data_IF_242501325389
#
_entry.id   IF_242501325389
#
_cell.length_a   1.000
_cell.length_b   1.000
_cell.length_c   1.000
_cell.angle_alpha   90.00
_cell.angle_beta   90.00
_cell.angle_gamma   90.00
#
_symmetry.space_group_name_H-M   'P 1'
#
loop_
_entity.id
_entity.type
_entity.pdbx_description
1 polymer ?
#
# COMPACT_ATOMS: atom_id res chain seq x y z
N UNK A 1 46.83 16.72 -49.47
CA UNK A 1 45.54 16.59 -50.14
C UNK A 1 44.87 16.20 -48.58
N UNK A 2 43.64 16.46 -47.69
CA UNK A 2 42.69 16.63 -47.08
C UNK A 2 41.08 15.61 -47.91
N UNK A 3 40.73 14.58 -47.39
CA UNK A 3 39.52 13.92 -47.62
C UNK A 3 39.08 13.66 -46.05
N UNK A 4 38.43 14.12 -45.15
CA UNK A 4 37.46 13.44 -43.82
C UNK A 4 36.51 12.43 -44.55
N UNK A 5 36.30 11.05 -43.76
CA UNK A 5 35.36 10.58 -43.33
C UNK A 5 35.23 10.20 -42.20
N UNK A 6 34.24 10.46 -41.40
CA UNK A 6 34.20 9.69 -40.34
C UNK A 6 33.48 8.74 -40.25
N UNK A 7 33.73 7.56 -39.46
CA UNK A 7 32.29 6.77 -39.37
C UNK A 7 32.43 5.77 -37.40
N UNK A 8 31.82 6.45 -37.01
CA UNK A 8 31.40 6.25 -35.38
C UNK A 8 30.70 4.93 -35.83
N UNK A 9 30.97 3.81 -35.26
CA UNK A 9 30.12 2.49 -34.72
C UNK A 9 30.49 2.62 -33.09
N UNK A 10 30.34 3.20 -32.43
CA UNK A 10 29.75 2.45 -30.74
C UNK A 10 28.60 0.97 -31.15
N UNK A 11 29.42 0.48 -30.17
CA UNK A 11 28.21 -0.48 -29.41
C UNK A 11 28.93 -0.91 -28.06
N UNK A 12 28.25 -0.71 -26.62
CA UNK A 12 28.68 -0.87 -25.48
C UNK A 12 28.15 -2.67 -25.58
N UNK A 13 29.06 -2.56 -24.40
CA UNK A 13 28.84 -3.64 -23.18
C UNK A 13 27.21 -4.06 -22.58
N UNK A 14 27.48 -5.97 -23.18
CA UNK A 14 26.65 -7.05 -23.11
C UNK A 14 27.47 -7.53 -21.59
N UNK A 15 27.40 -6.40 -20.52
CA UNK A 15 26.91 -6.88 -19.66
C UNK A 15 25.94 -7.84 -18.75
N UNK A 16 26.51 -9.26 -19.03
CA UNK A 16 25.40 -10.28 -18.99
C UNK A 16 25.55 -10.10 -17.32
N UNK A 17 23.64 -9.45 -17.16
CA UNK A 17 22.99 -9.36 -15.83
C UNK A 17 22.43 -10.95 -15.96
N UNK A 18 23.75 -11.97 -15.07
CA UNK A 18 22.94 -12.84 -14.39
C UNK A 18 21.51 -12.52 -13.59
N UNK A 19 20.38 -12.93 -14.24
CA UNK A 19 18.73 -12.73 -14.15
C UNK A 19 19.30 -13.67 -12.83
N UNK A 20 19.39 -13.71 -11.58
CA UNK A 20 18.87 -14.72 -10.24
C UNK A 20 17.36 -14.55 -10.28
N UNK A 21 16.98 -15.79 -11.07
CA UNK A 21 15.10 -15.95 -11.33
C UNK A 21 15.10 -16.33 -10.59
N UNK A 22 13.77 -16.14 -9.47
CA UNK A 22 13.20 -16.40 -8.93
C UNK A 22 13.36 -16.86 -7.16
N UNK A 23 13.78 -15.79 -6.55
CA UNK A 23 13.32 -15.75 -5.39
C UNK A 23 11.40 -16.14 -5.05
N UNK A 24 10.89 -16.86 -5.21
CA UNK A 24 9.82 -17.52 -4.75
C UNK A 24 9.80 -16.46 -3.03
N UNK A 25 9.68 -15.42 -2.93
CA UNK A 25 8.77 -14.57 -2.03
C UNK A 25 7.52 -15.64 -1.87
N UNK A 26 7.57 -16.34 -1.64
CA UNK A 26 5.81 -17.03 -1.45
C UNK A 26 4.12 -15.73 -0.89
N UNK A 27 4.11 -14.84 -1.69
CA UNK A 27 3.49 -13.53 -1.65
C UNK A 27 2.19 -13.82 -0.84
N UNK A 28 1.47 -14.72 -0.28
CA UNK A 28 0.57 -15.06 0.82
C UNK A 28 0.60 -14.31 2.36
N UNK A 29 0.92 -13.64 2.48
CA UNK A 29 -0.16 -11.96 2.24
C UNK A 29 0.39 -11.00 2.15
N UNK A 30 0.77 -10.27 1.39
CA UNK A 30 1.52 -8.92 1.08
C UNK A 30 0.93 -8.14 2.52
N UNK A 31 -0.58 -8.09 2.41
CA UNK A 31 -1.09 -7.25 3.15
C UNK A 31 -1.28 -7.95 5.04
N UNK A 32 -0.59 -9.30 5.03
CA UNK A 32 -0.59 -9.57 6.26
C UNK A 32 0.69 -8.99 7.02
N UNK A 33 0.44 -8.63 8.41
CA UNK A 33 1.32 -7.98 9.30
C UNK A 33 1.08 -7.00 9.96
N UNK A 34 1.81 -5.86 10.90
CA UNK A 34 1.35 -5.19 11.66
C UNK A 34 1.92 -3.32 11.04
N UNK A 35 1.16 -2.81 11.16
CA UNK A 35 1.40 -1.64 10.39
C UNK A 35 0.98 -0.40 11.44
N UNK A 36 2.05 0.56 11.29
CA UNK A 36 1.68 2.00 11.70
C UNK A 36 1.30 2.94 11.51
N UNK A 37 0.04 3.68 11.52
CA UNK A 37 -0.61 4.48 10.72
C UNK A 37 0.40 5.43 10.63
N UNK A 38 0.31 6.84 9.43
CA UNK A 38 1.35 7.84 9.19
C UNK A 38 0.31 8.71 9.47
N UNK A 39 -0.42 8.47 8.11
CA UNK A 39 -1.52 10.11 7.95
C UNK A 39 -2.57 9.36 7.28
N UNK A 40 -3.85 9.91 7.55
CA UNK A 40 -5.39 10.02 6.70
C UNK A 40 -5.54 11.57 6.08
N UNK A 41 -5.85 11.35 4.92
CA UNK A 41 -6.06 12.73 4.08
C UNK A 41 -7.68 12.17 3.48
N UNK A 42 -8.31 13.48 4.02
CA UNK A 42 -9.51 13.75 3.21
C UNK A 42 -10.24 13.83 4.18
N UNK A 43 -11.95 13.53 4.30
CA UNK A 43 -13.09 14.28 4.98
C UNK A 43 -13.37 15.17 4.12
N UNK A 44 -14.36 15.70 4.23
CA UNK A 44 -15.71 16.93 3.61
C UNK A 44 -14.90 18.25 3.58
N UNK A 45 -13.60 18.44 4.39
CA UNK A 45 -12.85 19.57 4.57
C UNK A 45 -11.46 19.27 3.64
N UNK A 46 -11.37 18.44 3.33
CA UNK A 46 -10.09 17.77 2.80
C UNK A 46 -8.77 17.85 3.55
N UNK A 47 -8.85 17.56 5.30
CA UNK A 47 -7.76 17.59 6.15
C UNK A 47 -6.91 16.66 6.27
N UNK A 48 -5.69 16.38 6.56
CA UNK A 48 -4.47 15.33 6.69
C UNK A 48 -4.31 15.22 8.47
N UNK A 49 -4.69 13.91 8.70
CA UNK A 49 -4.69 14.01 10.29
C UNK A 49 -3.19 13.07 10.16
N UNK A 50 -2.83 12.96 11.58
CA UNK A 50 -1.23 12.08 11.80
C UNK A 50 -1.18 11.76 13.35
N UNK A 51 -0.50 11.32 13.76
CA UNK A 51 -0.35 10.90 15.15
C UNK A 51 -0.24 11.77 16.44
N UNK A 52 0.77 13.34 15.40
CA UNK A 52 1.10 14.53 16.10
C UNK A 52 0.13 15.29 16.41
N UNK A 53 -0.82 14.94 15.52
CA UNK A 53 -2.33 15.98 15.06
C UNK A 53 -3.37 15.74 16.15
N UNK A 54 -3.55 14.59 16.19
CA UNK A 54 -4.30 14.08 17.20
C UNK A 54 -4.08 13.14 18.33
N UNK A 55 -2.70 13.69 18.51
CA UNK A 55 -1.94 13.05 20.18
C UNK A 55 -2.92 11.66 20.48
N UNK A 56 -2.01 10.88 19.53
CA UNK A 56 -2.41 9.29 19.92
C UNK A 56 -1.74 8.55 18.73
N UNK A 57 -1.46 7.78 18.74
CA UNK A 57 -1.32 6.24 17.74
C UNK A 57 -1.87 5.36 17.56
N UNK A 58 -2.38 4.98 16.09
CA UNK A 58 -3.46 4.06 15.47
C UNK A 58 -1.82 2.66 15.26
N UNK A 59 -2.48 1.41 15.62
CA UNK A 59 -1.56 0.26 14.93
C UNK A 59 -2.92 -0.35 14.14
N UNK A 60 -2.44 -0.98 13.02
CA UNK A 60 -3.24 -2.26 12.74
C UNK A 60 -2.41 -3.86 12.02
N UNK A 61 -3.03 -4.52 12.63
CA UNK A 61 -2.63 -5.82 12.79
C UNK A 61 -3.51 -6.90 11.85
N UNK A 62 -2.89 -7.68 11.00
CA UNK A 62 -3.77 -8.38 10.07
C UNK A 62 -3.00 -9.24 10.09
N UNK A 63 -3.93 -10.62 9.95
CA UNK A 63 -3.57 -11.84 9.79
C UNK A 63 -4.79 -12.64 9.83
N UNK A 64 -4.31 -13.16 8.20
CA UNK A 64 -5.33 -13.90 7.74
C UNK A 64 -6.70 -13.22 7.03
N UNK A 65 -8.32 -13.36 7.74
CA UNK A 65 -9.00 -13.05 7.17
C UNK A 65 -9.20 -12.09 8.86
N UNK A 66 -8.16 -11.64 9.53
CA UNK A 66 -8.55 -10.77 10.83
C UNK A 66 -7.63 -9.85 10.90
N UNK A 67 -8.55 -8.14 11.03
CA UNK A 67 -8.01 -7.12 11.30
C UNK A 67 -8.36 -6.79 12.81
N UNK A 68 -6.82 -6.46 13.46
CA UNK A 68 -7.03 -5.68 14.46
C UNK A 68 -6.70 -4.02 14.87
N UNK A 69 -7.43 -3.20 15.62
CA UNK A 69 -7.04 -2.05 15.20
C UNK A 69 -6.61 -1.44 16.69
N UNK A 70 -5.84 -0.69 16.87
CA UNK A 70 -5.36 -0.61 18.38
C UNK A 70 -5.18 0.80 18.17
N UNK A 71 -5.23 1.39 19.78
CA UNK A 71 -5.24 3.22 20.14
C UNK A 71 -4.55 3.12 21.19
N UNK A 72 -3.09 3.74 20.80
CA UNK A 72 -1.85 3.77 22.07
C UNK A 72 -1.90 2.25 22.52
N UNK A 73 -1.85 1.50 22.00
CA UNK A 73 -1.72 0.27 22.33
C UNK A 73 -2.56 -0.44 22.91
N UNK A 74 -3.95 -0.31 23.43
CA UNK A 74 -5.08 -1.13 22.89
C UNK A 74 -5.75 -0.95 22.08
N UNK A 75 -6.33 -2.26 22.17
CA UNK A 75 -7.28 -2.93 21.17
C UNK A 75 -8.44 -1.80 21.25
N UNK A 76 -8.83 -1.53 20.00
CA UNK A 76 -10.20 -0.78 19.38
C UNK A 76 -11.02 -1.56 18.95
N UNK A 77 -10.63 -2.30 18.35
CA UNK A 77 -11.72 -3.52 17.35
C UNK A 77 -10.95 -4.47 16.66
N UNK A 78 -11.47 -5.84 16.55
CA UNK A 78 -10.95 -6.73 15.60
C UNK A 78 -12.23 -6.93 15.18
N UNK A 79 -11.87 -7.65 13.39
CA UNK A 79 -12.90 -7.66 12.57
C UNK A 79 -12.67 -8.83 11.62
N UNK A 80 -13.47 -9.73 11.38
CA UNK A 80 -13.24 -10.17 10.18
C UNK A 80 -13.18 -10.02 8.99
N UNK A 81 -12.74 -9.80 7.63
CA UNK A 81 -12.69 -9.97 6.55
C UNK A 81 -12.19 -10.80 5.45
N UNK A 82 -12.88 -10.08 4.40
CA UNK A 82 -12.54 -10.85 3.04
C UNK A 82 -12.04 -10.00 2.26
N UNK A 83 -11.47 -10.48 1.01
CA UNK A 83 -10.40 -9.64 -0.29
C UNK A 83 -11.50 -10.09 -1.52
N UNK A 84 -11.86 -9.04 -2.00
CA UNK A 84 -12.67 -9.13 -2.85
C UNK A 84 -12.33 -8.13 -4.24
N UNK A 85 -12.48 -8.57 -5.48
CA UNK A 85 -12.85 -7.67 -7.07
C UNK A 85 -13.51 -6.75 -7.03
N UNK A 86 -13.53 -5.69 -6.63
CA UNK A 86 -14.90 -4.76 -6.83
C UNK A 86 -14.57 -3.53 -7.58
N UNK A 87 -15.66 -3.10 -8.39
CA UNK A 87 -15.25 -1.80 -9.18
C UNK A 87 -14.77 -0.06 -8.26
N UNK A 88 -13.84 0.21 -8.28
CA UNK A 88 -13.47 1.52 -7.09
C UNK A 88 -14.11 2.64 -7.98
N UNK A 89 -14.43 3.35 -6.84
CA UNK A 89 -15.23 4.51 -6.80
C UNK A 89 -14.36 6.12 -7.87
N UNK A 90 -13.14 4.60 -7.49
CA UNK A 90 -12.03 5.92 -7.98
C UNK A 90 -11.24 5.32 -9.48
N UNK A 91 -12.33 4.55 -10.63
CA UNK A 91 -12.36 3.70 -11.72
C UNK A 91 -12.23 2.37 -11.39
N UNK A 92 -11.15 1.53 -12.02
CA UNK A 92 -10.54 0.55 -12.34
C UNK A 92 -11.43 -0.99 -10.82
N UNK A 93 -11.48 -1.72 -11.82
CA UNK A 93 -11.62 -2.46 -10.66
C UNK A 93 -10.51 -2.98 -9.63
N UNK A 94 -10.53 -3.22 -8.93
CA UNK A 94 -9.44 -2.91 -7.21
C UNK A 94 -9.82 -4.07 -6.60
N UNK A 95 -8.39 -4.60 -5.92
CA UNK A 95 -8.51 -5.53 -4.62
C UNK A 95 -8.86 -4.86 -3.38
N UNK A 96 -10.32 -5.56 -2.73
CA UNK A 96 -10.41 -5.01 -1.53
C UNK A 96 -10.77 -5.41 -0.32
N UNK A 97 -10.47 -4.55 0.88
CA UNK A 97 -10.84 -5.57 2.27
C UNK A 97 -12.09 -5.17 2.71
N UNK A 98 -13.10 -6.30 2.39
CA UNK A 98 -14.73 -5.76 2.89
C UNK A 98 -14.84 -6.42 4.48
N UNK A 99 -15.28 -5.34 5.26
CA UNK A 99 -15.50 -6.25 6.53
C UNK A 99 -17.35 -5.56 6.26
N UNK A 100 -18.28 -6.16 6.99
CA UNK A 100 -19.23 -5.80 6.98
C UNK A 100 -19.27 -4.75 7.77
N UNK A 101 -20.42 -4.01 7.50
CA UNK A 101 -21.23 -2.74 7.97
C UNK A 101 -20.05 -1.87 7.55
N UNK A 102 -19.23 -1.48 6.97
CA UNK A 102 -18.23 -0.70 6.89
C UNK A 102 -17.87 -0.69 5.20
N UNK A 103 -17.50 0.83 5.16
CA UNK A 103 -17.08 1.06 3.35
C UNK A 103 -15.96 -0.08 3.30
N UNK A 104 -16.11 -0.29 1.94
CA UNK A 104 -14.95 -1.37 1.49
C UNK A 104 -13.90 -0.49 1.43
N UNK A 105 -12.44 -1.10 1.62
CA UNK A 105 -11.20 -0.50 1.05
C UNK A 105 -10.51 -1.05 0.50
N UNK A 106 -10.35 0.04 -0.56
CA UNK A 106 -9.20 -0.77 -1.76
C UNK A 106 -7.61 -0.53 -0.82
N UNK A 107 -6.57 -1.23 -1.11
CA UNK A 107 -5.85 -1.41 -0.72
C UNK A 107 -4.68 -1.57 -1.78
N UNK A 108 -3.24 -0.73 -1.01
CA UNK A 108 -2.40 -0.78 -2.84
C UNK A 108 -0.71 -0.97 -1.16
N UNK A 109 0.09 -2.14 -1.61
CA UNK A 109 1.52 -2.58 -0.83
C UNK A 109 2.70 -1.89 -1.74
N UNK A 110 3.46 -0.78 -1.24
CA UNK A 110 4.32 -0.61 -2.30
C UNK A 110 5.72 -0.39 -0.98
N UNK A 111 6.60 -1.86 -1.38
CA UNK A 111 7.56 -1.76 -0.39
C UNK A 111 7.07 -2.07 1.10
N UNK A 112 7.70 -0.86 2.13
CA UNK A 112 7.17 -1.14 3.17
C UNK A 112 5.94 -0.16 3.13
N UNK A 113 5.26 0.35 2.68
CA UNK A 113 4.30 0.96 2.70
C UNK A 113 2.53 0.52 2.71
N UNK A 114 1.61 0.58 2.65
CA UNK A 114 0.37 0.34 2.52
C UNK A 114 -0.46 1.13 3.18
N UNK A 115 -1.51 1.73 1.70
CA UNK A 115 -2.27 2.50 0.97
C UNK A 115 -3.67 1.58 1.66
N UNK A 116 -4.54 2.61 2.21
CA UNK A 116 -5.48 2.26 2.70
C UNK A 116 -6.71 3.20 2.24
N UNK A 117 -7.49 3.35 1.12
CA UNK A 117 -8.56 4.27 0.62
C UNK A 117 -9.53 3.57 0.70
N UNK A 118 -10.78 4.30 1.37
CA UNK A 118 -11.97 4.22 1.97
C UNK A 118 -12.46 4.81 0.37
N UNK A 119 -13.69 3.73 0.11
CA UNK A 119 -14.56 3.89 -1.27
C UNK A 119 -15.79 4.37 -1.13
N UNK A 120 -15.32 5.44 -0.33
CA UNK A 120 -16.70 6.60 -0.23
C UNK A 120 -15.87 8.10 -0.10
N UNK A 121 -16.76 8.79 -0.83
CA UNK A 121 -16.43 10.20 -1.46
C UNK A 121 -15.87 10.86 -0.13
N UNK A 122 -16.14 11.50 0.45
CA UNK A 122 -16.08 12.46 1.52
C UNK A 122 -15.12 11.37 3.40
N UNK A 123 -14.78 10.58 2.36
CA UNK A 123 -14.02 9.29 3.47
C UNK A 123 -12.81 9.42 3.83
N UNK A 124 -11.60 8.70 3.79
CA UNK A 124 -9.90 9.21 4.47
C UNK A 124 -9.61 8.20 3.49
N UNK A 125 -8.09 8.51 2.72
CA UNK A 125 -7.30 7.53 2.05
C UNK A 125 -5.97 7.24 3.50
N UNK A 126 -5.18 6.59 3.77
CA UNK A 126 -4.79 6.24 4.91
C UNK A 126 -3.51 5.93 4.64
N UNK A 127 -2.50 6.10 4.74
CA UNK A 127 -1.01 5.61 4.82
C UNK A 127 -0.22 4.93 6.32
N UNK A 128 0.19 3.62 6.06
CA UNK A 128 1.04 3.16 6.92
C UNK A 128 2.38 2.60 6.55
N UNK A 129 2.79 2.76 7.78
CA UNK A 129 4.69 2.18 7.42
C UNK A 129 4.10 0.56 8.47
N UNK A 130 5.16 -0.31 7.74
CA UNK A 130 5.11 -1.82 8.53
C UNK A 130 5.87 -1.59 9.40
N UNK A 131 5.47 -2.40 11.03
CA UNK A 131 6.37 -2.56 11.77
C UNK A 131 6.96 -3.67 11.63
N UNK A 132 8.61 -3.59 11.73
CA UNK A 132 10.14 -4.74 11.82
C UNK A 132 9.85 -5.82 12.82
#
# INVERSE_FOLDING_TARGET
>A
MIKKIAFLFVLFQLLSCSSSSNMLATSENSLNGKWNWVSSTGGFIGSTITPASEKKTMTIEISNSTIKRYENGKLLSENTFEIKNLHSIYGDNKKMIVIEDRPNQSFEIKDNKLFLNDECNDCYQSEYVRIK
#
